data_IF_112301930818
#
_entry.id   IF_112301930818
#
_cell.length_a   1.000
_cell.length_b   1.000
_cell.length_c   1.000
_cell.angle_alpha   90.00
_cell.angle_beta   90.00
_cell.angle_gamma   90.00
#
_symmetry.space_group_name_H-M   'P 1'
#
loop_
_entity.id
_entity.type
_entity.pdbx_description
1 polymer ?
#
# COMPACT_ATOMS: atom_id res chain seq x y z
N UNK A 1 30.78 -22.45 6.28
CA UNK A 1 29.75 -21.58 6.19
C UNK A 1 28.46 -22.27 7.22
N UNK A 2 28.19 -21.31 7.89
CA UNK A 2 27.57 -21.33 8.98
C UNK A 2 25.76 -20.93 8.50
N UNK A 3 25.27 -22.22 8.93
CA UNK A 3 23.36 -21.94 8.54
C UNK A 3 22.86 -20.75 9.02
N UNK A 4 23.64 -19.35 9.26
CA UNK A 4 22.81 -18.29 10.00
C UNK A 4 23.07 -17.09 9.15
N UNK A 5 23.85 -17.27 7.54
CA UNK A 5 23.75 -16.28 7.10
C UNK A 5 22.43 -16.45 5.85
N UNK A 6 21.38 -17.02 5.84
CA UNK A 6 20.13 -16.92 5.36
C UNK A 6 18.97 -16.29 5.44
N UNK A 7 19.00 -15.75 6.87
CA UNK A 7 17.58 -14.87 7.27
C UNK A 7 18.38 -13.62 6.64
N UNK A 8 17.55 -12.92 5.40
CA UNK A 8 17.84 -11.72 5.12
C UNK A 8 17.37 -11.07 5.81
N UNK A 9 18.06 -9.86 6.20
CA UNK A 9 17.66 -8.91 7.16
C UNK A 9 15.85 -7.90 6.76
N UNK A 10 15.07 -8.48 7.56
CA UNK A 10 13.75 -7.97 7.46
C UNK A 10 13.32 -7.14 7.47
N UNK A 11 14.69 -5.69 7.46
CA UNK A 11 14.28 -4.27 7.04
C UNK A 11 14.23 -4.45 5.40
N UNK A 12 14.93 -5.08 4.94
CA UNK A 12 15.27 -5.27 3.37
C UNK A 12 13.98 -5.65 2.95
N UNK A 13 13.31 -6.92 3.11
CA UNK A 13 12.51 -6.95 2.66
C UNK A 13 11.07 -6.43 2.78
N UNK A 14 10.53 -5.49 3.85
CA UNK A 14 9.63 -5.09 4.22
C UNK A 14 9.69 -3.68 3.46
N UNK A 15 10.97 -3.07 3.48
CA UNK A 15 11.07 -2.07 2.82
C UNK A 15 11.01 -2.86 0.89
N UNK A 16 11.27 -3.76 0.54
CA UNK A 16 11.19 -4.52 -0.73
C UNK A 16 9.61 -4.46 -1.09
N UNK A 17 8.87 -4.74 -0.10
CA UNK A 17 7.65 -5.50 -0.21
C UNK A 17 7.24 -3.89 -0.22
N UNK A 18 6.98 -2.31 0.55
CA UNK A 18 6.63 -1.45 0.41
C UNK A 18 6.98 -0.98 -0.78
N UNK A 19 7.75 -1.13 -1.88
CA UNK A 19 8.10 -0.56 -2.83
C UNK A 19 7.16 -1.41 -4.08
N UNK A 20 7.11 -2.93 -4.05
CA UNK A 20 6.22 -3.93 -4.77
C UNK A 20 4.96 -3.51 -4.37
N UNK A 21 4.25 -3.35 -3.47
CA UNK A 21 3.35 -2.48 -3.61
C UNK A 21 2.65 -1.53 -3.83
N UNK A 22 3.96 -0.37 -3.63
CA UNK A 22 3.71 0.78 -4.05
C UNK A 22 3.59 1.21 -5.42
N UNK A 23 4.58 0.28 -6.60
CA UNK A 23 4.42 0.21 -8.11
C UNK A 23 3.09 -0.46 -8.16
N UNK A 24 2.01 -1.74 -7.51
CA UNK A 24 1.01 -2.16 -7.82
C UNK A 24 0.10 -0.86 -7.62
N UNK A 25 -0.16 -0.07 -6.63
CA UNK A 25 -0.99 0.90 -6.58
C UNK A 25 -1.14 1.69 -8.05
N UNK A 26 0.84 2.63 -8.18
CA UNK A 26 0.50 3.32 -9.37
C UNK A 26 0.20 2.65 -10.27
N UNK A 27 0.36 1.12 -11.03
CA UNK A 27 0.07 0.77 -11.89
C UNK A 27 -1.51 0.64 -12.03
N UNK A 28 -2.43 -0.18 -10.71
CA UNK A 28 -3.50 -0.15 -11.00
C UNK A 28 -4.43 1.32 -11.00
N UNK A 29 -3.88 2.36 -10.75
CA UNK A 29 -3.85 3.81 -10.84
C UNK A 29 -4.33 4.22 -12.83
N UNK A 30 -2.58 3.80 -12.96
CA UNK A 30 -2.54 4.10 -14.80
C UNK A 30 -3.37 3.47 -15.46
N UNK A 31 -3.93 1.91 -15.36
CA UNK A 31 -4.86 1.63 -16.03
C UNK A 31 -6.30 1.92 -15.55
N UNK A 32 -6.72 1.95 -14.33
CA UNK A 32 -7.81 2.80 -14.20
C UNK A 32 -8.25 3.70 -14.89
N UNK A 33 -7.39 5.04 -15.29
CA UNK A 33 -7.21 5.57 -15.80
C UNK A 33 -7.40 5.93 -17.56
N UNK A 34 -7.11 4.55 -18.21
CA UNK A 34 -7.17 4.34 -19.72
C UNK A 34 -9.12 3.83 -19.34
N UNK A 35 -9.84 3.78 -18.42
CA UNK A 35 -11.35 3.49 -18.36
C UNK A 35 -12.02 4.34 -18.66
N UNK A 36 -13.35 4.13 -19.30
CA UNK A 36 -14.09 5.59 -19.63
C UNK A 36 -15.25 5.72 -18.30
N UNK A 37 -14.69 5.30 -17.23
CA UNK A 37 -15.21 5.73 -16.32
C UNK A 37 -14.50 6.70 -15.42
N UNK A 38 -12.87 6.25 -15.34
CA UNK A 38 -12.24 7.30 -14.61
C UNK A 38 -11.65 8.59 -15.47
N UNK A 39 -11.99 8.23 -16.65
CA UNK A 39 -12.07 9.06 -17.88
C UNK A 39 -13.11 10.19 -18.13
N UNK A 40 -14.49 10.02 -17.98
CA UNK A 40 -15.15 10.85 -17.61
C UNK A 40 -15.45 11.55 -16.04
N UNK A 41 -15.16 10.40 -15.47
CA UNK A 41 -14.87 11.47 -13.83
C UNK A 41 -13.83 12.48 -14.16
N UNK A 42 -12.40 12.71 -14.50
CA UNK A 42 -11.70 13.73 -14.87
C UNK A 42 -12.25 14.80 -15.40
N UNK A 43 -13.46 14.62 -16.41
CA UNK A 43 -13.90 15.52 -17.26
C UNK A 43 -14.79 16.33 -16.58
N UNK A 44 -15.79 15.75 -15.50
CA UNK A 44 -17.15 16.01 -14.83
C UNK A 44 -16.37 16.24 -13.77
N UNK A 45 -15.16 16.14 -12.85
CA UNK A 45 -14.30 16.55 -11.86
C UNK A 45 -14.71 15.83 -10.23
N UNK A 46 -15.87 14.34 -10.94
CA UNK A 46 -16.40 13.68 -9.80
C UNK A 46 -16.47 12.27 -10.27
N UNK A 47 -15.57 11.82 -9.20
CA UNK A 47 -15.24 10.43 -9.30
C UNK A 47 -15.90 9.53 -8.10
N UNK A 48 -16.80 8.38 -8.49
CA UNK A 48 -17.52 7.49 -7.63
C UNK A 48 -18.66 8.35 -6.71
N UNK A 49 -18.91 9.50 -6.88
CA UNK A 49 -19.44 10.03 -5.89
C UNK A 49 -18.82 11.17 -5.58
N UNK A 50 -17.39 11.23 -5.38
CA UNK A 50 -16.35 11.95 -4.68
C UNK A 50 -16.17 13.32 -5.57
N UNK A 51 -16.45 14.64 -5.20
CA UNK A 51 -15.38 15.45 -5.75
C UNK A 51 -14.18 15.78 -5.87
N UNK A 52 -13.33 15.72 -7.12
CA UNK A 52 -11.65 15.95 -6.89
C UNK A 52 -11.94 17.30 -7.04
N UNK A 53 -11.76 17.77 -6.23
CA UNK A 53 -11.43 18.89 -5.33
C UNK A 53 -9.81 19.15 -4.71
N UNK A 54 -9.29 20.42 -4.43
CA UNK A 54 -8.14 20.05 -4.05
C UNK A 54 -7.53 19.70 -2.92
N UNK A 55 -8.35 19.47 -1.85
CA UNK A 55 -8.42 18.65 -0.49
C UNK A 55 -8.43 17.28 -0.85
N UNK A 56 -9.60 16.55 -1.62
CA UNK A 56 -9.67 15.13 -2.09
C UNK A 56 -8.13 14.87 -2.76
N UNK A 57 -7.61 15.88 -3.56
CA UNK A 57 -6.25 15.41 -4.15
C UNK A 57 -4.86 15.27 -3.29
N UNK A 58 -5.09 15.99 -1.76
CA UNK A 58 -3.92 16.61 -1.35
C UNK A 58 -4.02 15.09 -0.40
N UNK A 59 -5.40 14.58 0.33
CA UNK A 59 -5.75 13.85 0.69
C UNK A 59 -5.11 11.83 0.18
N UNK A 60 -5.79 12.11 -1.08
CA UNK A 60 -5.16 10.94 -1.97
C UNK A 60 -4.01 10.74 -1.98
N UNK A 61 -2.98 11.62 -2.12
CA UNK A 61 -1.45 12.32 -2.04
C UNK A 61 -0.83 11.93 -0.68
N UNK A 62 -1.60 12.40 0.16
CA UNK A 62 -0.55 11.86 1.26
C UNK A 62 -1.07 10.35 1.56
N UNK A 63 -2.32 9.63 1.39
CA UNK A 63 -2.26 8.78 1.63
C UNK A 63 -1.40 7.50 0.69
N UNK A 64 -0.95 7.70 -0.30
CA UNK A 64 -0.19 7.29 -1.63
C UNK A 64 1.34 7.42 -0.72
N UNK A 65 1.33 8.76 0.01
CA UNK A 65 2.84 8.90 0.52
C UNK A 65 3.26 8.29 1.73
N UNK A 66 2.24 7.44 2.86
CA UNK A 66 2.60 6.68 3.76
C UNK A 66 3.31 5.44 2.66
N UNK A 67 2.96 4.89 1.81
CA UNK A 67 3.25 3.61 1.47
C UNK A 67 5.08 3.65 0.34
N UNK A 68 5.01 4.83 0.15
CA UNK A 68 6.08 5.39 -0.20
C UNK A 68 7.05 5.86 0.80
N UNK A 69 6.73 6.57 1.84
CA UNK A 69 7.18 6.95 2.81
C UNK A 69 7.93 5.27 4.01
N UNK A 70 7.25 4.45 3.63
CA UNK A 70 7.23 3.32 4.72
C UNK A 70 8.79 2.43 4.00
N UNK A 71 8.53 2.55 2.67
CA UNK A 71 10.23 2.49 2.11
C UNK A 71 11.58 2.94 2.52
N UNK A 72 11.76 3.95 2.31
CA UNK A 72 12.76 4.59 3.76
C UNK A 72 12.34 4.34 4.92
N UNK A 73 11.72 4.55 5.02
CA UNK A 73 11.66 4.42 7.18
C UNK A 73 11.40 2.65 7.25
N UNK A 74 11.60 1.61 6.91
CA UNK A 74 11.97 0.39 6.92
C UNK A 74 13.13 -0.25 6.98
N UNK A 75 14.16 0.66 6.48
CA UNK A 75 15.15 1.09 6.31
C UNK A 75 16.08 1.61 7.74
N UNK A 76 15.57 2.93 8.07
CA UNK A 76 16.02 3.61 8.68
C UNK A 76 15.58 3.45 9.80
N UNK A 77 14.38 3.33 10.32
CA UNK A 77 14.14 3.15 11.69
C UNK A 77 14.66 1.97 12.69
N UNK A 78 14.96 2.00 13.80
CA UNK A 78 15.15 0.87 15.07
C UNK A 78 13.78 0.59 15.05
N UNK A 79 14.50 -1.23 15.35
CA UNK A 79 13.26 -2.17 15.36
C UNK A 79 12.15 -1.90 16.07
N UNK A 80 11.84 -1.40 17.40
CA UNK A 80 10.97 -1.36 17.60
C UNK A 80 10.16 -0.40 17.20
N UNK A 81 10.49 0.65 16.79
CA UNK A 81 9.62 1.81 15.63
C UNK A 81 9.55 0.99 14.35
N UNK A 82 10.29 0.69 14.29
CA UNK A 82 9.79 0.12 12.85
C UNK A 82 9.08 -0.96 12.09
N UNK A 83 8.52 -2.06 13.59
CA UNK A 83 7.66 -2.70 13.75
C UNK A 83 6.71 -2.16 13.79
N UNK A 84 6.61 -1.18 14.49
CA UNK A 84 5.05 -0.84 15.12
C UNK A 84 4.64 -0.42 13.73
N UNK A 85 5.09 0.95 13.09
CA UNK A 85 5.17 1.54 11.88
C UNK A 85 4.47 0.75 10.80
N UNK A 86 5.18 -0.21 10.69
CA UNK A 86 4.49 -1.23 9.60
C UNK A 86 3.51 -1.86 9.53
N UNK A 87 3.45 -2.40 10.91
CA UNK A 87 1.65 -2.69 11.32
C UNK A 87 0.70 -1.64 11.34
N UNK A 88 1.02 -0.11 11.34
CA UNK A 88 -0.13 0.78 11.49
C UNK A 88 -0.01 0.58 10.45
N UNK A 89 0.67 1.11 8.91
CA UNK A 89 0.74 0.99 7.85
C UNK A 89 -0.05 0.22 6.81
N UNK A 90 0.63 -0.82 7.31
CA UNK A 90 -0.11 -1.72 6.36
C UNK A 90 -1.65 -2.03 7.04
N UNK A 91 -1.86 -1.85 8.28
CA UNK A 91 -3.34 -2.03 8.94
C UNK A 91 -4.17 -0.89 7.82
N UNK A 92 -3.36 0.47 7.74
CA UNK A 92 -4.14 1.83 7.31
C UNK A 92 -4.78 1.32 5.85
N UNK A 93 -3.75 0.79 5.17
CA UNK A 93 -3.24 0.60 3.89
C UNK A 93 -4.15 -0.28 3.98
N UNK A 94 -4.01 -1.88 4.08
CA UNK A 94 -5.66 -2.90 4.07
C UNK A 94 -6.93 -2.19 4.10
N UNK A 95 -7.28 -0.99 4.98
CA UNK A 95 -8.53 -0.61 5.22
C UNK A 95 -9.32 0.11 4.01
N UNK A 96 -7.99 0.76 3.90
CA UNK A 96 -8.47 1.83 2.43
C UNK A 96 -8.97 1.04 1.76
N UNK A 97 -7.83 -0.50 1.40
CA UNK A 97 -8.39 -0.87 0.34
C UNK A 97 -9.49 -1.40 -0.01
N UNK A 98 -9.89 -1.88 1.15
CA UNK A 98 -11.09 -2.52 1.80
C UNK A 98 -12.61 -1.72 1.49
N UNK A 99 -12.03 -0.64 1.89
CA UNK A 99 -13.17 0.69 1.70
C UNK A 99 -13.12 1.00 0.59
N UNK A 100 -12.26 0.71 -0.35
CA UNK A 100 -12.75 1.34 -1.97
C UNK A 100 -13.50 0.19 -2.56
N UNK A 101 -13.22 -0.84 -2.44
CA UNK A 101 -13.59 -2.40 -2.79
C UNK A 101 -15.05 -2.16 -2.68
N UNK A 102 -15.53 -1.49 -1.72
CA UNK A 102 -17.30 -1.79 -1.19
C UNK A 102 -17.66 -0.62 -1.83
N UNK A 103 -16.55 0.48 -2.26
CA UNK A 103 -17.54 1.65 -2.80
C UNK A 103 -17.75 1.08 -4.55
N UNK A 104 -19.21 0.93 -4.70
CA UNK A 104 -19.50 0.40 -5.82
C UNK A 104 -19.25 -0.89 -6.89
N UNK A 105 -19.38 -1.10 -7.98
CA UNK A 105 -19.00 -2.30 -8.52
C UNK A 105 -17.55 -2.61 -9.34
N UNK A 106 -16.38 -2.79 -8.38
CA UNK A 106 -15.36 -3.41 -8.95
C UNK A 106 -14.85 -3.57 -10.12
N UNK A 107 -14.70 -2.73 -11.20
CA UNK A 107 -14.06 -3.90 -12.25
C UNK A 107 -13.13 -4.69 -11.88
N UNK A 108 -12.62 -5.53 -13.33
CA UNK A 108 -12.20 -6.76 -13.28
C UNK A 108 -10.37 -6.27 -13.09
N UNK A 109 -9.93 -5.64 -13.95
CA UNK A 109 -8.41 -5.10 -13.48
C UNK A 109 -8.36 -4.31 -12.08
N UNK A 110 -9.30 -3.79 -11.47
CA UNK A 110 -9.22 -3.01 -10.09
C UNK A 110 -9.37 -4.36 -8.95
N UNK A 111 -10.19 -5.47 -9.15
CA UNK A 111 -10.44 -6.66 -8.20
C UNK A 111 -8.88 -7.18 -7.98
N UNK A 112 -8.33 -7.62 -9.25
CA UNK A 112 -6.67 -8.24 -9.01
C UNK A 112 -5.51 -7.32 -8.70
N UNK A 113 -5.78 -6.12 -9.28
CA UNK A 113 -4.76 -5.25 -8.10
C UNK A 113 -5.09 -5.08 -6.47
N UNK A 114 -6.23 -5.15 -6.30
CA UNK A 114 -6.65 -4.79 -4.84
C UNK A 114 -6.48 -6.01 -3.87
N UNK A 115 -6.65 -7.42 -5.15
CA UNK A 115 -6.43 -8.57 -4.35
C UNK A 115 -4.87 -8.62 -3.89
N UNK A 116 -3.73 -8.40 -4.71
CA UNK A 116 -2.61 -8.34 -4.69
C UNK A 116 -1.93 -7.39 -3.49
N UNK A 117 -2.61 -5.96 -3.88
CA UNK A 117 -2.31 -5.03 -2.80
C UNK A 117 -2.36 -5.71 -0.88
N UNK A 118 -4.22 -6.01 -0.78
CA UNK A 118 -4.50 -6.30 0.28
C UNK A 118 -3.50 -7.74 1.00
N UNK A 119 -3.34 -8.64 -0.09
CA UNK A 119 -2.63 -9.97 0.47
C UNK A 119 -1.11 -9.20 0.79
N UNK A 120 -0.52 -8.58 -0.01
CA UNK A 120 0.91 -8.16 0.30
C UNK A 120 0.92 -6.80 1.82
N UNK A 121 -0.03 -6.22 2.36
CA UNK A 121 -0.24 -5.66 3.40
C UNK A 121 -0.71 -6.36 4.49
N UNK A 122 -1.27 -7.29 3.95
CA UNK A 122 -1.50 -8.45 5.66
C UNK A 122 -0.42 -8.95 5.56
N UNK A 123 0.82 -9.58 4.56
CA UNK A 123 1.98 -10.12 4.47
C UNK A 123 2.48 -9.04 5.23
N UNK A 124 2.65 -7.81 5.11
CA UNK A 124 3.81 -7.21 5.81
C UNK A 124 3.27 -7.15 7.22
N UNK A 125 2.50 -7.03 7.93
CA UNK A 125 1.71 -6.73 9.25
C UNK A 125 2.15 -8.23 9.72
N UNK A 126 1.48 -9.09 8.86
CA UNK A 126 2.08 -10.72 9.36
C UNK A 126 3.88 -10.42 9.59
N UNK A 127 4.50 -10.01 8.73
CA UNK A 127 5.56 -10.36 8.68
C UNK A 127 6.81 -9.47 9.76
N UNK A 128 5.85 -7.68 10.01
CA UNK A 128 6.42 -7.77 11.10
C UNK A 128 6.12 -7.62 12.81
N UNK A 129 4.64 -8.69 12.76
CA UNK A 129 4.15 -9.02 13.85
C UNK A 129 5.00 -10.15 13.94
N UNK A 130 5.42 -11.36 13.57
CA UNK A 130 6.40 -11.95 13.91
C UNK A 130 8.01 -11.85 14.07
N UNK A 131 8.44 -10.78 13.72
CA UNK A 131 9.56 -9.83 14.09
C UNK A 131 10.14 -10.14 15.64
N UNK A 132 10.65 -11.21 15.91
CA UNK A 132 11.49 -11.21 17.19
C UNK A 132 12.62 -10.23 17.65
N UNK A 133 13.29 -9.53 18.53
CA UNK A 133 14.17 -9.10 18.64
C UNK A 133 15.26 -10.44 18.93
N UNK A 134 16.07 -10.29 18.61
CA UNK A 134 17.28 -11.18 19.10
C UNK A 134 17.95 -10.39 19.84
N UNK A 135 17.91 -11.14 20.99
CA UNK A 135 18.94 -10.54 22.22
C UNK A 135 19.69 -10.07 21.79
#
# INVERSE_FOLDING_TARGET
MTAKELTYDRRIILSTLWIFVSLNYLYCDVISLMSAELLNALLTGVAGGIEMNEQTLLAAGIIMEVSIAMVLLSRVLKYKSNRITNIIAGILKTLIMVGTLLMGVPSLHYMFFATIEIATTLFIIWYAWTWKQAD
#
